data_IF_959297764658
#
_entry.id   IF_959297764658
#
_cell.length_a   1.000
_cell.length_b   1.000
_cell.length_c   1.000
_cell.angle_alpha   90.00
_cell.angle_beta   90.00
_cell.angle_gamma   90.00
#
_symmetry.space_group_name_H-M   'P 1'
#
loop_
_entity.id
_entity.type
_entity.pdbx_description
1 polymer ?
#
# COMPACT_ATOMS: atom_id res chain seq x y z
N UNK A 1 -9.19 0.19 -19.20
CA UNK A 1 -9.43 0.54 -17.74
C UNK A 1 -10.69 1.05 -18.01
N UNK A 2 -11.72 0.98 -16.76
CA UNK A 2 -12.44 2.51 -16.96
C UNK A 2 -12.57 2.81 -15.44
N UNK A 3 -12.47 3.89 -15.28
CA UNK A 3 -12.16 4.66 -13.82
C UNK A 3 -13.64 5.77 -13.69
N UNK A 4 -14.40 5.32 -12.64
CA UNK A 4 -15.80 5.37 -11.86
C UNK A 4 -15.52 6.40 -10.75
N UNK A 5 -15.86 7.87 -11.00
CA UNK A 5 -15.29 8.72 -10.01
C UNK A 5 -17.25 9.21 -9.77
N UNK A 6 -17.30 9.18 -8.26
CA UNK A 6 -18.48 9.29 -7.75
C UNK A 6 -18.61 10.75 -6.59
N UNK A 7 -17.66 11.09 -6.68
CA UNK A 7 -17.23 12.73 -5.73
C UNK A 7 -17.43 13.49 -6.64
N UNK A 8 -15.81 13.32 -7.47
CA UNK A 8 -15.53 14.51 -8.22
C UNK A 8 -16.24 14.59 -9.31
N UNK A 9 -16.31 15.96 -10.02
CA UNK A 9 -17.23 16.60 -11.21
C UNK A 9 -15.71 16.41 -12.45
N UNK A 10 -16.23 15.61 -13.02
CA UNK A 10 -15.72 15.48 -14.51
C UNK A 10 -14.34 16.67 -15.33
N UNK A 11 -14.59 17.90 -14.64
CA UNK A 11 -13.48 18.99 -14.99
C UNK A 11 -12.54 18.66 -13.61
N UNK A 12 -12.86 18.00 -12.58
CA UNK A 12 -11.55 17.86 -11.63
C UNK A 12 -10.66 16.79 -11.95
N UNK A 13 -11.54 14.96 -12.16
CA UNK A 13 -10.93 14.43 -12.69
C UNK A 13 -10.02 14.65 -13.88
N UNK A 14 -10.31 14.75 -15.02
CA UNK A 14 -9.96 15.61 -16.12
C UNK A 14 -8.27 16.67 -15.48
N UNK A 15 -8.05 17.59 -14.36
CA UNK A 15 -7.43 17.96 -13.78
C UNK A 15 -6.67 16.86 -13.21
N UNK A 16 -6.90 15.81 -12.31
CA UNK A 16 -6.29 15.28 -11.58
C UNK A 16 -5.28 14.52 -12.49
N UNK A 17 -6.26 13.97 -13.60
CA UNK A 17 -5.48 12.50 -14.89
C UNK A 17 -4.12 13.94 -15.45
N UNK A 18 -4.71 14.68 -15.92
CA UNK A 18 -3.86 16.13 -16.78
C UNK A 18 -2.57 15.75 -15.61
N UNK A 19 -3.01 16.18 -14.38
CA UNK A 19 -1.58 16.35 -13.21
C UNK A 19 -0.63 15.21 -13.98
N UNK A 20 -1.13 13.92 -13.65
CA UNK A 20 -0.79 12.78 -13.74
C UNK A 20 -0.21 12.56 -14.95
N UNK A 21 -0.22 13.00 -16.01
CA UNK A 21 0.31 12.72 -17.50
C UNK A 21 1.46 13.34 -17.72
N UNK A 22 1.34 14.87 -17.11
CA UNK A 22 2.12 15.57 -16.96
C UNK A 22 3.55 15.43 -15.96
N UNK A 23 3.31 14.78 -14.82
CA UNK A 23 4.15 14.71 -14.60
C UNK A 23 5.02 13.39 -14.91
N UNK A 24 4.34 12.71 -15.31
CA UNK A 24 5.09 10.99 -15.29
C UNK A 24 5.84 10.76 -16.91
N UNK A 25 5.15 12.27 -18.04
CA UNK A 25 5.77 12.34 -19.06
C UNK A 25 5.01 11.65 -20.01
N UNK A 26 3.83 11.01 -19.93
CA UNK A 26 2.85 10.39 -20.52
C UNK A 26 2.05 11.11 -21.49
N UNK A 27 1.60 10.93 -22.97
CA UNK A 27 1.31 11.44 -24.04
C UNK A 27 0.18 11.27 -23.61
N UNK A 28 -0.83 11.97 -24.18
CA UNK A 28 -2.75 11.65 -23.99
C UNK A 28 -2.75 10.44 -24.56
N UNK A 29 -2.43 10.53 -26.19
CA UNK A 29 -2.34 9.13 -27.00
C UNK A 29 -1.95 8.26 -26.86
N UNK A 30 -1.33 8.16 -25.69
CA UNK A 30 -0.68 6.60 -25.16
C UNK A 30 -2.01 6.08 -24.35
N UNK A 31 -2.80 6.64 -23.86
CA UNK A 31 -3.57 6.08 -22.85
C UNK A 31 -4.81 6.09 -24.19
N UNK A 32 -5.16 6.56 -24.97
CA UNK A 32 -5.95 6.33 -25.47
C UNK A 32 -6.41 4.94 -26.03
N UNK A 33 -8.19 4.78 -25.73
CA UNK A 33 -8.23 3.24 -25.71
C UNK A 33 -8.34 2.48 -24.34
N UNK A 34 -7.26 2.93 -23.80
CA UNK A 34 -6.66 1.80 -22.80
C UNK A 34 -7.46 2.41 -21.38
N UNK A 35 -7.18 4.02 -21.19
CA UNK A 35 -8.30 4.36 -19.99
C UNK A 35 -9.35 5.11 -20.56
N UNK A 36 -10.21 4.81 -19.87
CA UNK A 36 -11.49 5.35 -20.25
C UNK A 36 -12.08 6.13 -18.68
N UNK A 37 -12.72 6.96 -18.37
CA UNK A 37 -12.97 7.98 -17.25
C UNK A 37 -14.70 8.71 -17.23
N UNK A 38 -15.05 8.05 -15.92
CA UNK A 38 -16.29 9.07 -16.26
C UNK A 38 -16.72 9.50 -14.60
N UNK A 39 -17.70 10.57 -14.55
CA UNK A 39 -18.22 10.59 -13.10
C UNK A 39 -19.43 10.37 -13.41
N UNK A 40 -20.10 9.35 -12.36
CA UNK A 40 -21.59 8.94 -12.14
C UNK A 40 -21.95 9.73 -11.08
N UNK A 41 -23.13 10.49 -11.20
CA UNK A 41 -23.81 11.02 -10.08
C UNK A 41 -24.92 10.82 -9.56
N UNK A 42 -25.62 10.94 -8.38
CA UNK A 42 -27.01 10.65 -8.21
C UNK A 42 -27.59 9.26 -8.25
N UNK A 43 -29.20 8.94 -8.70
CA UNK A 43 -30.02 7.75 -7.66
C UNK A 43 -29.44 6.81 -8.91
N UNK A 44 -28.99 7.09 -10.51
CA UNK A 44 -28.73 5.72 -11.33
C UNK A 44 -27.41 5.33 -10.94
N UNK A 45 -26.80 5.54 -10.15
CA UNK A 45 -25.62 5.10 -9.76
C UNK A 45 -25.41 3.79 -8.82
N UNK A 46 -26.18 3.33 -8.46
CA UNK A 46 -26.66 2.08 -7.81
C UNK A 46 -26.82 0.93 -8.14
N UNK A 47 -25.85 0.36 -7.70
CA UNK A 47 -25.88 -1.47 -7.90
C UNK A 47 -26.94 -1.81 -7.01
N UNK A 48 -27.00 -1.58 -5.76
CA UNK A 48 -28.61 -2.23 -4.73
C UNK A 48 -28.89 -1.36 -3.68
N UNK A 49 -30.54 -0.79 -3.88
CA UNK A 49 -30.90 -0.14 -3.09
C UNK A 49 -31.98 -0.76 -2.13
N UNK A 50 -32.73 0.13 -1.38
CA UNK A 50 -34.26 0.24 -0.76
C UNK A 50 -34.89 0.10 -1.50
N UNK A 51 -36.34 -0.40 -1.79
CA UNK A 51 -37.21 -0.17 -1.97
C UNK A 51 -38.25 0.93 -1.10
N UNK A 52 -39.09 1.27 -1.34
CA UNK A 52 -40.01 1.82 -0.35
C UNK A 52 -41.01 0.93 0.92
N UNK A 53 -40.81 -0.08 0.53
CA UNK A 53 -41.42 -1.30 1.09
C UNK A 53 -40.29 -1.67 1.91
N UNK A 54 -38.80 -1.27 1.97
CA UNK A 54 -37.35 -1.41 3.02
C UNK A 54 -37.10 -3.17 2.15
N UNK A 55 -37.78 -3.49 0.99
CA UNK A 55 -36.65 -4.82 0.38
C UNK A 55 -35.75 -4.31 -0.56
N UNK A 56 -34.12 -5.21 -0.22
CA UNK A 56 -33.41 -4.93 -1.02
C UNK A 56 -33.81 -4.90 -2.71
N UNK A 57 -33.41 -4.18 -3.77
CA UNK A 57 -33.97 -4.45 -5.08
C UNK A 57 -32.35 -3.89 -5.83
N UNK A 58 -32.29 -4.55 -7.02
CA UNK A 58 -31.21 -4.12 -8.17
C UNK A 58 -31.38 -2.75 -8.43
N UNK A 59 -30.42 -1.86 -8.05
CA UNK A 59 -30.22 -0.36 -9.63
C UNK A 59 -29.87 -0.80 -10.62
N UNK A 60 -29.52 0.63 -11.36
CA UNK A 60 -29.66 0.56 -12.75
C UNK A 60 -27.77 0.09 -12.89
N UNK A 61 -27.07 0.26 -12.21
CA UNK A 61 -25.19 0.32 -12.50
C UNK A 61 -25.07 -1.04 -13.19
N UNK A 62 -25.73 -2.05 -12.62
CA UNK A 62 -25.74 -3.32 -12.93
C UNK A 62 -25.47 -3.74 -14.67
N UNK A 63 -26.90 -3.32 -14.79
CA UNK A 63 -26.98 -3.39 -16.42
C UNK A 63 -26.27 -2.36 -16.95
N UNK A 64 -26.09 -1.69 -16.90
CA UNK A 64 -25.25 -0.18 -17.67
C UNK A 64 -23.76 -0.38 -17.64
N UNK A 65 -23.18 -1.22 -16.24
CA UNK A 65 -22.07 -1.69 -16.15
C UNK A 65 -21.47 -2.77 -17.39
N UNK A 66 -22.25 -4.09 -17.22
CA UNK A 66 -22.62 -4.78 -18.52
C UNK A 66 -22.62 -4.79 -19.51
N UNK A 67 -23.10 -3.60 -20.14
CA UNK A 67 -23.16 -2.81 -21.46
C UNK A 67 -22.10 -2.57 -21.90
N UNK A 68 -21.68 -1.41 -21.38
CA UNK A 68 -20.19 -0.65 -21.11
C UNK A 68 -18.79 -1.46 -21.22
N UNK A 69 -18.80 -2.13 -20.29
CA UNK A 69 -17.80 -3.33 -20.28
C UNK A 69 -18.00 -3.87 -21.68
N UNK A 70 -18.58 -4.30 -21.83
CA UNK A 70 -18.72 -4.90 -23.86
C UNK A 70 -18.29 -4.09 -24.60
N UNK A 71 -19.20 -2.86 -24.75
CA UNK A 71 -18.68 -1.81 -25.55
C UNK A 71 -17.20 -1.42 -25.60
N UNK A 72 -16.42 -1.02 -24.15
CA UNK A 72 -15.19 -0.83 -24.53
C UNK A 72 -13.93 -1.76 -24.31
N UNK A 73 -14.31 -2.76 -24.39
CA UNK A 73 -13.46 -3.79 -23.87
C UNK A 73 -12.36 -3.83 -22.84
N UNK A 74 -13.00 -3.72 -21.83
CA UNK A 74 -12.41 -2.91 -20.73
C UNK A 74 -11.97 -4.34 -19.73
N UNK A 75 -11.04 -4.80 -19.29
CA UNK A 75 -10.66 -5.63 -18.12
C UNK A 75 -10.60 -5.78 -16.73
N UNK A 76 -10.66 -3.67 -16.49
CA UNK A 76 -10.75 -3.47 -15.10
C UNK A 76 -11.84 -2.63 -14.98
N UNK A 77 -12.00 -2.54 -14.04
CA UNK A 77 -13.01 -1.28 -13.34
C UNK A 77 -12.33 -0.93 -12.09
N UNK A 78 -12.47 0.60 -11.57
CA UNK A 78 -11.69 1.25 -10.32
C UNK A 78 -13.39 1.51 -10.09
N UNK A 79 -13.48 2.04 -8.90
CA UNK A 79 -14.83 2.57 -8.16
C UNK A 79 -14.18 3.70 -7.40
N UNK A 80 -14.79 4.81 -7.14
CA UNK A 80 -13.88 5.94 -6.01
C UNK A 80 -15.22 6.59 -5.78
N UNK A 81 -15.58 5.86 -4.72
CA UNK A 81 -15.14 5.72 -3.83
C UNK A 81 -16.58 4.17 -3.74
N UNK A 82 -16.20 3.08 -3.50
CA UNK A 82 -17.07 1.50 -3.21
C UNK A 82 -18.27 1.97 -2.65
N UNK A 83 -18.69 3.10 -1.50
CA UNK A 83 -19.80 3.54 -0.64
C UNK A 83 -20.70 4.37 -1.54
N UNK A 84 -20.49 4.98 -2.38
CA UNK A 84 -21.25 5.64 -3.60
C UNK A 84 -21.84 4.42 -4.75
N UNK A 85 -21.43 3.52 -4.35
CA UNK A 85 -22.63 2.65 -5.32
C UNK A 85 -23.26 1.94 -4.89
N UNK A 86 -23.77 1.95 -3.76
CA UNK A 86 -25.20 1.33 -3.53
C UNK A 86 -26.15 2.27 -2.49
N UNK A 87 -27.24 2.15 -1.93
CA UNK A 87 -27.70 2.60 -1.15
C UNK A 87 -28.75 1.73 0.02
N UNK A 88 -27.55 1.02 0.19
CA UNK A 88 -28.05 -0.33 1.69
C UNK A 88 -27.65 0.42 2.67
N UNK A 89 -27.76 0.70 3.86
CA UNK A 89 -27.21 0.80 5.23
C UNK A 89 -25.43 0.18 5.17
N UNK A 90 -24.52 1.15 5.41
CA UNK A 90 -23.15 1.00 5.61
C UNK A 90 -22.45 -0.44 6.77
N UNK A 91 -23.45 -0.22 7.61
CA UNK A 91 -23.15 -1.33 8.91
C UNK A 91 -23.87 -2.49 8.93
N UNK A 92 -24.50 -2.51 7.66
CA UNK A 92 -25.12 -3.71 7.72
C UNK A 92 -24.24 -4.88 6.43
N UNK A 93 -23.76 -5.81 7.31
CA UNK A 93 -22.86 -7.07 6.93
C UNK A 93 -23.89 -7.90 5.88
N UNK A 94 -24.61 -8.31 5.72
CA UNK A 94 -25.32 -8.83 4.90
C UNK A 94 -25.87 -8.31 3.89
N UNK A 95 -26.08 -6.67 3.78
CA UNK A 95 -26.37 -5.78 2.67
C UNK A 95 -25.41 -5.55 1.81
N UNK A 96 -24.15 -5.47 2.46
CA UNK A 96 -22.43 -5.26 2.20
C UNK A 96 -22.36 -6.76 0.75
N UNK A 97 -22.88 -7.45 1.41
CA UNK A 97 -22.03 -8.74 1.25
C UNK A 97 -22.98 -8.88 0.13
N UNK A 98 -23.89 -8.80 -0.19
CA UNK A 98 -24.71 -8.76 -1.43
C UNK A 98 -24.48 -7.89 -2.51
N UNK A 99 -23.95 -7.05 -2.08
CA UNK A 99 -23.38 -5.47 -2.83
C UNK A 99 -22.22 -6.26 -3.49
N UNK A 100 -21.35 -6.61 -2.86
CA UNK A 100 -19.47 -7.10 -3.28
C UNK A 100 -20.00 -8.54 -4.21
N UNK A 101 -21.13 -9.49 -3.82
CA UNK A 101 -21.47 -10.35 -4.55
C UNK A 101 -22.15 -10.40 -5.85
N UNK A 102 -22.63 -8.72 -6.43
CA UNK A 102 -23.10 -8.65 -7.42
C UNK A 102 -21.68 -7.68 -8.30
N UNK A 103 -20.99 -7.30 -7.96
CA UNK A 103 -19.73 -7.12 -8.35
C UNK A 103 -19.28 -8.20 -8.76
N UNK A 104 -18.72 -9.32 -7.81
CA UNK A 104 -17.68 -10.51 -8.03
C UNK A 104 -18.51 -11.19 -9.23
N UNK A 105 -20.17 -11.51 -9.40
CA UNK A 105 -20.54 -11.85 -10.49
C UNK A 105 -20.42 -11.14 -11.35
N UNK A 106 -20.41 -9.83 -11.82
CA UNK A 106 -20.40 -8.70 -12.83
C UNK A 106 -18.70 -8.95 -13.26
N UNK A 107 -17.73 -9.09 -12.11
CA UNK A 107 -15.88 -9.83 -13.07
C UNK A 107 -16.15 -10.81 -13.23
N UNK A 108 -17.26 -12.36 -12.99
CA UNK A 108 -16.87 -13.36 -13.79
C UNK A 108 -17.76 -13.50 -14.50
N UNK A 109 -18.85 -12.42 -14.95
CA UNK A 109 -19.36 -13.16 -16.03
C UNK A 109 -19.18 -12.14 -17.31
N UNK A 110 -18.37 -10.74 -17.04
CA UNK A 110 -17.45 -9.99 -18.01
C UNK A 110 -15.95 -10.57 -18.35
N UNK A 111 -15.95 -11.19 -17.45
CA UNK A 111 -13.64 -11.94 -17.64
C UNK A 111 -13.34 -10.52 -16.93
N UNK A 112 -13.61 -9.64 -16.19
CA UNK A 112 -12.62 -8.25 -15.42
C UNK A 112 -12.19 -8.37 -13.96
N UNK A 113 -11.44 -7.48 -13.90
CA UNK A 113 -10.91 -7.54 -12.76
C UNK A 113 -11.74 -5.96 -12.06
N UNK A 114 -12.27 -6.14 -10.64
CA UNK A 114 -12.89 -4.96 -10.19
C UNK A 114 -12.06 -4.22 -8.75
N UNK A 115 -12.07 -3.54 -8.99
CA UNK A 115 -11.12 -2.72 -7.74
C UNK A 115 -12.00 -1.65 -7.34
N UNK A 116 -12.08 -1.27 -5.82
CA UNK A 116 -12.47 -0.62 -5.00
C UNK A 116 -11.51 0.34 -4.29
N UNK A 117 -11.75 1.85 -4.28
CA UNK A 117 -11.80 2.59 -3.63
C UNK A 117 -12.41 2.93 -1.93
N UNK A 118 -11.87 2.68 -1.31
CA UNK A 118 -12.82 3.12 0.38
C UNK A 118 -12.14 3.55 1.40
N UNK A 119 -12.91 4.25 2.00
CA UNK A 119 -12.40 5.45 3.19
C UNK A 119 -12.01 4.65 4.14
N UNK A 120 -10.72 4.68 4.78
CA UNK A 120 -10.68 4.05 6.16
C UNK A 120 -10.82 4.97 7.42
N UNK A 121 -11.58 4.36 8.39
CA UNK A 121 -12.30 4.95 9.77
C UNK A 121 -11.62 6.15 10.06
N UNK A 122 -11.98 6.86 11.19
CA UNK A 122 -11.45 7.88 11.84
C UNK A 122 -10.62 7.26 12.95
N UNK A 123 -9.22 7.76 13.19
CA UNK A 123 -8.50 7.36 14.36
C UNK A 123 -6.84 6.70 13.85
N UNK A 124 -5.93 6.86 14.90
CA UNK A 124 -5.17 5.45 14.10
C UNK A 124 -5.15 4.48 13.23
N UNK A 125 -4.69 4.43 12.31
CA UNK A 125 -4.60 2.96 11.18
C UNK A 125 -3.08 2.61 11.29
N UNK A 126 -3.22 1.73 11.83
CA UNK A 126 -2.27 0.85 11.65
C UNK A 126 -1.50 0.04 10.25
N UNK A 127 -0.55 0.14 9.85
CA UNK A 127 -0.27 0.25 8.35
C UNK A 127 -0.33 -1.81 8.23
N UNK A 128 -1.02 -1.99 6.90
CA UNK A 128 -1.42 -2.77 6.91
C UNK A 128 -2.42 -4.13 7.47
N UNK A 129 -3.68 -3.15 8.07
CA UNK A 129 -4.53 -3.42 8.72
C UNK A 129 -5.56 -3.78 8.19
N UNK A 130 -5.86 -5.04 7.66
CA UNK A 130 -7.21 -4.74 6.87
C UNK A 130 -8.83 -4.43 7.60
N UNK A 131 -8.16 -4.20 8.80
CA UNK A 131 -9.81 -4.02 9.45
C UNK A 131 -10.10 -2.40 9.62
N UNK A 132 -8.84 -1.73 8.65
CA UNK A 132 -9.40 0.11 8.96
C UNK A 132 -10.04 0.25 7.65
N UNK A 133 -10.47 -0.35 7.00
CA UNK A 133 -11.64 0.27 6.35
C UNK A 133 -13.13 0.43 6.99
N UNK A 134 -13.77 1.55 6.96
CA UNK A 134 -15.01 1.93 7.26
C UNK A 134 -15.98 0.84 7.04
N UNK A 135 -17.38 0.84 8.25
CA UNK A 135 -18.28 -0.02 7.87
C UNK A 135 -18.06 -1.56 8.02
N UNK A 136 -18.98 -2.43 7.21
CA UNK A 136 -18.96 -3.67 7.55
C UNK A 136 -17.50 -4.41 7.26
N UNK A 137 -17.52 -5.69 7.75
CA UNK A 137 -16.25 -6.37 7.12
C UNK A 137 -16.01 -7.51 5.52
N UNK A 138 -17.55 -7.48 5.33
CA UNK A 138 -17.90 -8.43 4.23
C UNK A 138 -17.27 -7.93 3.00
N UNK A 139 -16.84 -6.48 2.66
CA UNK A 139 -16.25 -6.31 1.80
C UNK A 139 -14.61 -6.43 1.82
N UNK A 140 -13.85 -6.15 2.89
CA UNK A 140 -12.65 -7.01 3.15
C UNK A 140 -12.30 -8.06 3.02
N UNK A 141 -13.59 -9.37 3.51
CA UNK A 141 -13.52 -10.59 3.48
C UNK A 141 -13.71 -11.17 2.14
N UNK A 142 -14.36 -10.36 1.19
CA UNK A 142 -14.39 -10.61 -0.16
C UNK A 142 -13.56 -10.49 -1.63
N UNK A 143 -12.11 -9.48 -0.84
CA UNK A 143 -11.34 -8.99 -1.66
C UNK A 143 -10.99 -10.14 -1.57
N UNK A 144 -9.87 -10.31 -2.43
CA UNK A 144 -8.51 -11.20 -3.12
C UNK A 144 -6.89 -10.45 -2.78
N UNK A 145 -7.25 -9.32 -2.99
CA UNK A 145 -6.29 -8.33 -2.63
C UNK A 145 -6.57 -7.29 -1.74
N UNK A 146 -6.12 -6.83 -0.93
CA UNK A 146 -6.18 -5.16 -0.26
C UNK A 146 -5.18 -4.79 0.52
N UNK A 147 -5.25 -3.72 -0.23
CA UNK A 147 -3.84 -2.46 0.07
C UNK A 147 -4.19 -1.53 1.43
N UNK A 148 -3.82 -1.28 2.57
CA UNK A 148 -4.23 0.17 2.84
C UNK A 148 -3.15 1.14 2.41
N UNK A 149 -3.48 2.48 2.49
CA UNK A 149 -2.19 3.63 1.86
C UNK A 149 -3.21 4.83 3.01
N UNK A 150 -2.19 4.99 3.83
CA UNK A 150 -1.76 5.87 4.64
C UNK A 150 -0.88 6.85 4.98
N UNK A 151 -1.12 8.10 5.20
CA UNK A 151 0.05 9.43 5.03
C UNK A 151 0.89 8.48 6.49
N UNK A 152 2.57 9.08 6.02
CA UNK A 152 3.70 8.80 7.08
C UNK A 152 3.29 9.29 8.13
N UNK A 153 3.16 8.27 9.53
CA UNK A 153 2.90 8.99 10.42
C UNK A 153 4.46 9.66 11.32
N UNK A 154 4.39 10.04 12.26
CA UNK A 154 5.47 10.69 13.09
C UNK A 154 6.34 9.27 13.06
N UNK A 155 5.99 8.33 13.63
CA UNK A 155 6.95 6.88 13.60
C UNK A 155 7.75 6.82 12.91
N UNK A 156 7.05 6.51 12.24
CA UNK A 156 7.40 5.75 10.76
C UNK A 156 8.91 7.16 10.01
N UNK A 157 8.42 8.30 10.33
CA UNK A 157 9.37 9.80 10.10
C UNK A 157 10.30 9.32 10.90
N UNK A 158 10.32 9.31 12.07
CA UNK A 158 11.45 9.12 13.30
C UNK A 158 12.37 7.92 13.24
N UNK A 159 11.42 7.02 12.41
CA UNK A 159 12.78 5.89 12.25
C UNK A 159 13.17 5.73 10.91
N UNK A 160 12.45 6.35 9.80
CA UNK A 160 13.66 6.24 8.45
C UNK A 160 14.66 7.75 8.26
N UNK A 161 14.44 9.10 9.93
CA UNK A 161 15.41 10.33 9.89
C UNK A 161 14.76 11.21 9.64
N UNK A 162 13.28 11.15 8.93
CA UNK A 162 12.65 12.41 8.36
C UNK A 162 11.97 13.56 9.34
N UNK A 163 12.72 14.52 9.33
CA UNK A 163 12.30 15.62 9.86
C UNK A 163 12.16 16.57 9.87
N UNK A 164 11.82 16.95 8.62
CA UNK A 164 11.45 17.60 7.92
C UNK A 164 9.38 17.38 7.80
N UNK A 165 8.15 17.96 8.41
CA UNK A 165 7.25 17.69 8.53
C UNK A 165 5.86 17.69 7.46
N UNK A 166 6.84 19.42 6.18
CA UNK A 166 6.22 19.33 5.10
C UNK A 166 6.59 17.93 4.10
N UNK A 167 7.68 17.32 4.13
CA UNK A 167 7.84 16.39 3.88
C UNK A 167 7.55 15.04 3.77
N UNK A 168 7.35 14.78 5.57
CA UNK A 168 6.65 14.02 5.83
C UNK A 168 5.11 13.89 5.34
N UNK A 169 4.50 15.04 5.69
CA UNK A 169 2.63 15.26 5.02
C UNK A 169 2.92 14.98 4.01
N UNK A 170 3.51 15.01 2.54
CA UNK A 170 3.36 14.75 0.97
C UNK A 170 4.03 12.92 1.16
N UNK A 171 4.52 12.19 2.38
CA UNK A 171 4.70 10.91 1.74
C UNK A 171 3.60 9.89 2.79
N UNK A 172 2.55 8.91 1.60
CA UNK A 172 1.95 7.89 1.75
C UNK A 172 2.75 6.43 1.97
N UNK A 173 2.50 6.08 2.64
CA UNK A 173 2.72 4.36 2.63
C UNK A 173 1.29 3.47 2.03
N UNK A 174 2.17 2.44 1.52
CA UNK A 174 1.12 1.19 1.28
C UNK A 174 1.53 0.17 1.70
N UNK A 175 0.30 -0.24 2.42
CA UNK A 175 0.99 -2.19 2.89
C UNK A 175 -0.27 -2.80 2.10
N UNK A 176 0.29 -4.13 2.06
CA UNK A 176 -0.46 -5.47 1.69
C UNK A 176 -1.21 -5.79 2.96
N UNK A 177 -2.57 -5.65 3.04
CA UNK A 177 -2.94 -5.76 4.28
C UNK A 177 -3.65 -7.54 3.82
N UNK A 178 -4.09 -7.81 2.83
CA UNK A 178 -4.39 -9.17 2.30
C UNK A 178 -3.88 -9.92 1.45
N UNK A 179 -3.41 -10.64 0.72
CA UNK A 179 -2.90 -11.41 -0.40
C UNK A 179 -3.31 -12.83 -0.53
N UNK A 180 -4.27 -13.17 -1.45
CA UNK A 180 -4.60 -15.01 -1.64
C UNK A 180 -3.69 -15.48 -2.46
N UNK A 181 -3.50 -14.50 -3.42
CA UNK A 181 -3.33 -15.05 -4.78
C UNK A 181 -1.43 -14.42 -4.93
N UNK A 182 -1.00 -14.42 -4.47
CA UNK A 182 0.26 -13.88 -4.45
C UNK A 182 1.34 -14.11 -2.97
N UNK A 183 2.74 -14.17 -2.69
CA UNK A 183 3.19 -14.40 -1.54
C UNK A 183 2.82 -13.01 -0.96
N UNK A 184 2.77 -13.33 0.40
CA UNK A 184 3.12 -12.18 1.76
C UNK A 184 4.20 -11.07 0.98
N UNK A 185 3.97 -9.96 0.86
CA UNK A 185 5.00 -8.60 0.47
C UNK A 185 5.21 -8.12 2.17
N UNK A 186 6.62 -8.28 2.49
CA UNK A 186 6.36 -7.81 4.07
C UNK A 186 6.89 -6.37 3.73
N UNK A 187 7.47 -6.12 2.83
CA UNK A 187 7.90 -4.14 2.16
C UNK A 187 6.93 -3.58 2.06
N UNK A 188 6.97 -2.59 3.10
CA UNK A 188 6.05 -1.24 2.53
C UNK A 188 6.64 -0.30 1.08
N UNK A 189 5.59 -0.09 0.37
CA UNK A 189 5.85 1.01 -1.08
C UNK A 189 5.57 2.29 -0.64
N UNK A 190 6.63 3.31 -0.57
CA UNK A 190 5.87 4.22 -0.52
C UNK A 190 5.91 5.56 -1.71
N UNK A 191 5.05 6.06 -1.50
CA UNK A 191 4.89 7.23 -2.76
C UNK A 191 5.13 8.63 -2.17
N UNK A 192 5.47 9.72 -2.73
CA UNK A 192 5.21 11.37 -2.59
C UNK A 192 3.99 12.04 -3.53
N UNK A 193 3.74 12.88 -2.93
CA UNK A 193 2.74 13.61 -3.27
C UNK A 193 3.23 14.96 -3.33
N UNK A 194 3.16 15.01 -5.26
CA UNK A 194 3.88 16.66 -6.20
C UNK A 194 2.63 17.42 -6.68
N UNK A 195 3.18 18.58 -6.12
CA UNK A 195 2.05 19.65 -6.67
C UNK A 195 2.44 19.58 -8.36
N UNK A 196 1.86 19.21 -9.39
CA UNK A 196 1.89 19.39 -10.52
C UNK A 196 1.16 20.89 -11.36
N UNK A 197 1.64 21.89 -11.87
CA UNK A 197 1.46 23.06 -12.31
C UNK A 197 0.91 22.72 -13.93
N UNK A 198 -0.57 23.30 -14.20
CA UNK A 198 -1.35 22.39 -15.62
C UNK A 198 -1.19 23.21 -16.45
N UNK A 199 -0.55 24.24 -16.54
CA UNK A 199 0.09 25.32 -17.41
C UNK A 199 -1.15 26.22 -18.29
N UNK A 200 -2.35 26.65 -16.93
CA UNK A 200 -3.82 27.04 -17.51
C UNK A 200 -4.19 28.55 -17.05
N UNK A 201 -3.11 29.37 -17.22
CA UNK A 201 -2.90 30.68 -16.26
C UNK A 201 -4.30 31.52 -17.22
N UNK A 202 -5.06 32.26 -16.50
CA UNK A 202 -5.62 33.20 -16.94
C UNK A 202 -5.76 34.58 -16.29
N UNK A 203 -6.24 35.41 -16.73
CA UNK A 203 -6.26 36.92 -16.41
C UNK A 203 -6.83 37.06 -14.82
N UNK A 204 -7.94 36.02 -14.47
CA UNK A 204 -8.11 36.41 -12.96
C UNK A 204 -7.37 35.14 -12.49
N UNK A 205 -6.46 34.34 -12.77
CA UNK A 205 -5.76 33.00 -11.94
C UNK A 205 -4.48 33.46 -12.63
N UNK A 206 -3.64 33.70 -12.60
CA UNK A 206 -2.27 34.16 -13.35
C UNK A 206 -1.54 32.98 -13.19
N UNK A 207 -1.35 32.36 -11.87
CA UNK A 207 -0.80 31.23 -11.50
C UNK A 207 -1.26 29.98 -12.65
N UNK A 208 -2.59 29.72 -12.85
CA UNK A 208 -2.96 28.91 -13.49
C UNK A 208 -3.19 27.65 -12.18
N UNK A 209 -4.11 26.49 -12.04
CA UNK A 209 -3.77 25.00 -11.49
C UNK A 209 -3.05 24.26 -10.84
N UNK A 210 -2.71 24.30 -9.68
CA UNK A 210 -1.75 23.41 -8.95
C UNK A 210 -2.78 22.33 -8.66
N UNK A 211 -1.95 21.01 -9.14
CA UNK A 211 -2.98 19.85 -9.02
C UNK A 211 -1.87 18.61 -8.60
N UNK A 212 -2.51 18.04 -7.27
CA UNK A 212 -1.56 16.79 -7.16
C UNK A 212 -1.88 15.65 -7.51
N UNK A 213 -0.51 15.14 -7.99
CA UNK A 213 -0.49 13.55 -8.56
C UNK A 213 0.83 12.78 -7.41
N UNK A 214 1.30 11.66 -7.65
CA UNK A 214 1.81 11.14 -6.70
C UNK A 214 3.14 10.30 -7.47
N UNK A 215 4.28 10.02 -6.89
CA UNK A 215 5.61 9.50 -7.65
C UNK A 215 5.71 8.75 -6.23
N UNK A 216 6.68 7.43 -7.18
CA UNK A 216 7.21 6.61 -6.31
C UNK A 216 7.82 7.07 -5.57
N UNK A 217 8.22 6.69 -4.53
CA UNK A 217 9.15 7.63 -3.41
C UNK A 217 9.91 6.07 -2.70
N UNK A 218 11.56 6.55 -2.47
CA UNK A 218 12.04 5.63 -2.33
C UNK A 218 12.75 6.07 -0.66
N UNK A 219 12.29 5.62 0.84
CA UNK A 219 13.18 6.18 1.65
C UNK A 219 14.73 6.29 1.44
N UNK A 220 15.41 7.32 1.89
CA UNK A 220 16.53 7.48 2.09
C UNK A 220 17.11 6.46 2.83
N UNK A 221 16.95 6.10 4.18
CA UNK A 221 17.69 4.39 3.97
C UNK A 221 17.43 2.89 3.71
N UNK A 222 17.14 2.96 2.55
CA UNK A 222 16.48 1.59 1.95
C UNK A 222 17.15 1.00 1.53
N UNK A 223 17.52 -0.29 2.59
CA UNK A 223 18.76 -1.19 2.18
C UNK A 223 18.09 -2.03 0.58
N UNK A 224 19.11 -2.27 -0.32
CA UNK A 224 19.07 -2.59 -1.06
C UNK A 224 19.08 -4.02 -0.87
N UNK A 225 18.79 -5.41 -1.73
CA UNK A 225 18.91 -6.45 -1.52
C UNK A 225 20.58 -6.69 -1.21
N UNK A 226 21.47 -5.99 -2.10
CA UNK A 226 22.62 -6.41 -2.14
C UNK A 226 23.49 -5.99 -0.33
N UNK A 227 23.18 -4.40 0.06
CA UNK A 227 23.15 -3.98 1.40
C UNK A 227 23.29 -4.84 1.93
N UNK A 228 21.78 -5.93 2.26
CA UNK A 228 21.07 -6.02 3.19
C UNK A 228 21.79 -7.52 3.13
N UNK A 229 22.12 -8.30 2.01
CA UNK A 229 23.17 -9.25 1.97
C UNK A 229 24.41 -9.05 2.50
N UNK A 230 24.87 -7.86 2.83
CA UNK A 230 26.46 -7.94 2.94
C UNK A 230 26.29 -7.70 3.88
N UNK A 231 25.36 -6.98 4.79
CA UNK A 231 25.15 -6.72 6.38
C UNK A 231 25.34 -8.43 7.07
N UNK A 232 23.80 -9.05 6.46
CA UNK A 232 23.67 -10.37 6.92
C UNK A 232 25.27 -11.28 7.18
N UNK A 233 26.04 -11.22 5.87
CA UNK A 233 27.55 -11.95 6.05
C UNK A 233 27.94 -11.17 6.85
N UNK A 234 28.50 -9.97 7.32
CA UNK A 234 28.77 -9.51 8.01
C UNK A 234 28.83 -9.73 9.63
N UNK A 235 27.30 -10.03 10.08
CA UNK A 235 26.84 -10.64 10.84
C UNK A 235 26.74 -11.92 11.27
N UNK A 236 26.92 -12.83 9.91
CA UNK A 236 27.67 -14.32 10.33
C UNK A 236 28.89 -14.60 10.60
N UNK A 237 29.82 -13.47 10.46
CA UNK A 237 31.18 -13.42 10.64
C UNK A 237 31.02 -13.98 12.38
N UNK A 238 30.34 -13.09 13.06
CA UNK A 238 31.00 -12.88 14.26
C UNK A 238 31.53 -11.67 14.61
N UNK A 239 31.39 -11.35 16.30
CA UNK A 239 32.35 -10.71 16.76
C UNK A 239 33.90 -11.27 16.88
N UNK A 240 34.34 -12.11 17.10
CA UNK A 240 35.00 -13.00 17.08
C UNK A 240 35.29 -14.40 16.53
N UNK A 241 36.09 -14.79 15.65
CA UNK A 241 36.13 -16.35 15.46
C UNK A 241 35.16 -17.43 16.33
N UNK A 242 34.44 -17.90 15.94
CA UNK A 242 33.27 -18.82 16.57
C UNK A 242 32.08 -18.23 17.62
N UNK A 243 32.36 -16.92 17.74
CA UNK A 243 31.25 -16.16 18.65
C UNK A 243 30.52 -15.58 17.49
N UNK A 244 28.92 -15.40 18.29
CA UNK A 244 28.20 -15.23 17.62
C UNK A 244 27.15 -13.81 18.00
N UNK A 245 26.67 -12.64 17.51
CA UNK A 245 25.87 -11.00 18.21
C UNK A 245 25.22 -12.12 18.87
N UNK A 246 24.73 -11.02 20.15
CA UNK A 246 23.55 -11.45 20.89
C UNK A 246 22.12 -11.05 19.84
N UNK A 247 21.05 -11.45 20.15
CA UNK A 247 19.80 -11.00 19.68
C UNK A 247 19.33 -9.74 20.07
N UNK A 248 20.05 -9.28 21.50
CA UNK A 248 20.09 -8.02 21.89
C UNK A 248 20.75 -6.87 21.18
N UNK A 249 19.98 -5.82 21.37
CA UNK A 249 21.50 -4.17 20.74
C UNK A 249 21.55 -3.73 21.79
N UNK A 250 21.80 -4.40 23.31
CA UNK A 250 21.92 -4.06 24.46
C UNK A 250 22.98 -4.52 24.65
N UNK A 251 23.27 -5.42 23.83
CA UNK A 251 24.53 -6.52 24.36
C UNK A 251 25.75 -5.61 24.27
N UNK A 252 26.54 -5.67 25.18
CA UNK A 252 28.05 -4.48 25.74
C UNK A 252 29.00 -5.10 24.44
N UNK A 253 29.62 -6.57 24.72
CA UNK A 253 30.72 -7.02 23.42
C UNK A 253 30.53 -8.12 22.59
N UNK A 254 28.62 -8.13 22.03
CA UNK A 254 28.67 -9.03 20.74
C UNK A 254 27.21 -8.12 20.58
N UNK A 255 27.04 -6.57 20.66
CA UNK A 255 26.67 -6.10 19.94
C UNK A 255 26.46 -5.86 18.49
N UNK A 256 25.22 -6.13 18.08
CA UNK A 256 25.70 -6.11 16.17
C UNK A 256 25.98 -5.15 16.06
N UNK A 257 24.67 -4.11 16.29
CA UNK A 257 24.50 -2.46 15.64
C UNK A 257 25.79 -1.84 15.27
N UNK A 258 27.07 -2.24 15.98
CA UNK A 258 28.09 -1.68 15.31
C UNK A 258 28.67 -1.90 14.29
N UNK A 259 28.70 -3.32 13.81
CA UNK A 259 28.85 -4.21 12.34
C UNK A 259 27.64 -3.87 11.67
N UNK A 260 26.29 -3.44 11.77
CA UNK A 260 25.22 -3.21 11.06
C UNK A 260 26.21 -1.79 10.38
N UNK A 261 26.66 -0.86 10.88
CA UNK A 261 26.63 0.75 10.94
C UNK A 261 28.02 0.50 10.04
N UNK A 262 28.87 -0.75 10.47
CA UNK A 262 29.92 -0.81 9.79
C UNK A 262 30.11 -1.02 7.96
N UNK A 263 28.88 -1.11 7.51
CA UNK A 263 28.27 -1.82 6.14
C UNK A 263 27.23 -1.12 5.85
N UNK A 264 26.36 -0.36 6.58
CA UNK A 264 25.90 0.59 5.82
C UNK A 264 25.72 1.74 6.89
N UNK A 265 26.62 2.68 7.14
CA UNK A 265 27.17 3.83 7.45
C UNK A 265 26.22 4.80 7.52
N UNK A 266 25.34 4.63 6.13
CA UNK A 266 23.72 5.73 5.72
C UNK A 266 23.07 5.53 6.93
N UNK A 267 23.24 4.56 7.64
CA UNK A 267 21.81 4.47 9.10
C UNK A 267 22.09 5.30 10.62
N UNK A 268 21.17 5.36 10.94
CA UNK A 268 21.68 6.03 12.39
C UNK A 268 21.64 4.63 13.00
N UNK A 269 22.32 4.68 14.50
CA UNK A 269 22.02 3.65 15.72
C UNK A 269 20.80 2.91 16.01
N UNK A 270 19.69 4.34 15.90
CA UNK A 270 18.21 3.96 16.10
C UNK A 270 17.47 3.28 14.46
N UNK A 271 18.04 3.23 13.81
CA UNK A 271 17.68 2.36 12.11
C UNK A 271 18.33 1.48 12.51
N UNK A 272 19.09 0.82 12.69
CA UNK A 272 20.26 -0.20 13.08
C UNK A 272 19.78 -1.17 13.87
N UNK A 273 19.47 -0.54 15.30
CA UNK A 273 18.72 -1.32 16.13
C UNK A 273 16.74 -1.84 15.77
N UNK A 274 16.56 -1.04 15.02
CA UNK A 274 15.27 -1.30 14.42
C UNK A 274 15.59 -2.20 13.28
N UNK A 275 16.19 -2.50 12.62
CA UNK A 275 16.52 -3.24 11.29
C UNK A 275 16.64 -4.73 11.97
N UNK A 276 17.60 -4.32 13.18
CA UNK A 276 17.98 -6.16 14.17
C UNK A 276 16.58 -6.27 14.44
N UNK A 277 15.30 -5.78 15.09
CA UNK A 277 14.56 -6.38 15.66
C UNK A 277 13.13 -6.69 14.23
N UNK A 278 13.40 -5.98 13.15
CA UNK A 278 12.79 -6.52 12.28
C UNK A 278 13.07 -7.72 11.58
N UNK A 279 14.03 -7.63 11.25
CA UNK A 279 15.13 -9.05 11.17
C UNK A 279 15.06 -10.27 11.97
N UNK A 280 14.62 -9.98 13.39
CA UNK A 280 14.30 -11.04 13.89
C UNK A 280 13.00 -11.63 13.60
N UNK A 281 11.95 -10.77 13.28
CA UNK A 281 10.39 -10.64 13.48
C UNK A 281 10.36 -11.70 11.85
N UNK A 282 10.91 -11.39 11.06
CA UNK A 282 10.79 -11.59 9.82
C UNK A 282 11.54 -12.88 9.32
N UNK A 283 12.06 -13.49 10.32
CA UNK A 283 13.25 -14.78 10.22
C UNK A 283 14.29 -14.71 9.47
N UNK A 284 14.89 -13.36 9.05
CA UNK A 284 15.45 -12.43 8.05
C UNK A 284 17.10 -13.36 9.23
N UNK A 285 16.95 -13.28 10.59
CA UNK A 285 17.27 -13.27 11.28
C UNK A 285 16.78 -14.39 12.58
N UNK A 286 17.53 -15.37 12.98
CA UNK A 286 17.12 -16.20 14.27
C UNK A 286 18.07 -16.24 14.94
N UNK A 287 17.36 -16.34 16.52
CA UNK A 287 18.26 -16.54 17.64
C UNK A 287 17.83 -18.19 17.73
N UNK A 288 19.01 -18.56 17.93
CA UNK A 288 19.35 -19.75 18.60
C UNK A 288 20.42 -19.83 19.46
N UNK A 289 20.39 -20.73 20.62
CA UNK A 289 21.26 -21.28 21.83
C UNK A 289 22.84 -21.43 20.99
N UNK A 290 23.57 -21.46 21.53
CA UNK A 290 25.02 -21.97 21.32
C UNK A 290 26.09 -21.72 22.44
N UNK A 291 27.01 -22.63 22.32
CA UNK A 291 28.38 -22.28 23.34
C UNK A 291 28.93 -21.34 22.54
N UNK A 292 29.22 -20.67 23.64
CA UNK A 292 30.01 -19.40 23.15
C UNK A 292 31.51 -20.12 23.68
N UNK A 293 33.07 -19.61 22.53
CA UNK A 293 34.34 -20.12 23.09
C UNK A 293 35.28 -19.63 23.76
N UNK A 294 34.41 -18.53 23.89
CA UNK A 294 35.27 -17.54 25.20
C UNK A 294 34.55 -17.78 26.24
N UNK A 295 33.47 -17.48 26.82
CA UNK A 295 32.29 -17.63 28.63
C UNK A 295 32.46 -18.99 28.52
N UNK A 296 32.36 -19.97 27.46
CA UNK A 296 32.43 -21.57 28.17
C UNK A 296 31.25 -21.55 28.45
N UNK A 297 30.41 -21.46 27.90
CA UNK A 297 28.67 -21.18 28.48
C UNK A 297 27.64 -20.96 27.15
N UNK A 298 26.75 -21.84 27.11
CA UNK A 298 25.19 -21.60 26.34
C UNK A 298 25.15 -20.02 26.22
N UNK A 299 25.01 -19.61 25.56
CA UNK A 299 24.68 -18.51 25.18
C UNK A 299 23.13 -18.21 23.78
N UNK A 300 22.55 -17.62 23.81
CA UNK A 300 21.62 -16.69 22.63
C UNK A 300 22.28 -16.03 21.49
N UNK A 301 22.45 -16.99 20.23
CA UNK A 301 23.80 -16.21 18.96
C UNK A 301 22.73 -15.63 18.00
N UNK A 302 22.81 -14.85 17.23
CA UNK A 302 22.23 -14.77 15.85
C UNK A 302 22.57 -15.25 14.86
N UNK A 303 21.54 -15.86 14.06
CA UNK A 303 22.12 -16.84 12.96
C UNK A 303 21.42 -16.00 11.62
N UNK A 304 21.81 -16.91 10.57
CA UNK A 304 20.96 -16.39 9.71
C UNK A 304 19.66 -16.92 9.07
N UNK A 305 19.21 -16.90 8.76
CA UNK A 305 17.15 -17.68 8.26
C UNK A 305 16.92 -17.29 6.61
N UNK A 306 16.16 -16.65 6.67
CA UNK A 306 16.06 -16.30 5.45
C UNK A 306 16.55 -15.13 4.49
N UNK A 307 17.48 -15.33 3.66
CA UNK A 307 17.65 -14.01 2.77
C UNK A 307 16.94 -13.46 2.12
N UNK A 308 17.09 -12.08 1.89
CA UNK A 308 16.54 -11.00 1.00
C UNK A 308 16.59 -11.75 -0.55
N UNK A 309 15.61 -11.74 -1.69
CA UNK A 309 16.27 -11.99 -2.94
C UNK A 309 16.40 -13.61 -3.10
N UNK A 310 16.38 -14.09 -2.06
CA UNK A 310 16.15 -15.76 -2.21
C UNK A 310 14.97 -16.22 -2.48
N UNK A 311 15.00 -16.53 -4.29
CA UNK A 311 13.66 -16.96 -3.95
C UNK A 311 13.04 -18.45 -3.79
N UNK A 312 11.74 -18.55 -3.21
CA UNK A 312 11.64 -19.58 -2.96
C UNK A 312 11.63 -20.90 -3.82
N UNK A 313 12.70 -21.39 -4.28
CA UNK A 313 12.73 -22.69 -4.90
C UNK A 313 12.14 -23.88 -3.81
N UNK A 314 10.75 -24.31 -4.03
CA UNK A 314 10.32 -25.55 -3.42
C UNK A 314 8.79 -25.12 -4.21
#
# INVERSE_FOLDING_TARGET
>A
MLFLCFEDGLPELKRRIKAALLHHGINTEDIRGWLFYQTLNGAAAKLLKMSPFGQRVPGQLGAWLREIITRLGVELIIFDPFIKTHAVPENDNSAIDEVVSMFVQIGIDCQIAVDFLHHVHKGQIEPGDADAGRGASAGKDAGRLVHTIVPMSHKNAESLGIKNEALRRCLLRMDSAKLNIAPPVTAATWFKLVSVPLGNPTPRYPNGDHVHTVEPWTPPNFLTVELANQILDRLDEGPEPGRRYSPSARATDRNPVPAILEIADTLTETQARSLLTDWLKNACLISRDYDDPRDRKSRKGIFIGTRPGSSFDG
#
